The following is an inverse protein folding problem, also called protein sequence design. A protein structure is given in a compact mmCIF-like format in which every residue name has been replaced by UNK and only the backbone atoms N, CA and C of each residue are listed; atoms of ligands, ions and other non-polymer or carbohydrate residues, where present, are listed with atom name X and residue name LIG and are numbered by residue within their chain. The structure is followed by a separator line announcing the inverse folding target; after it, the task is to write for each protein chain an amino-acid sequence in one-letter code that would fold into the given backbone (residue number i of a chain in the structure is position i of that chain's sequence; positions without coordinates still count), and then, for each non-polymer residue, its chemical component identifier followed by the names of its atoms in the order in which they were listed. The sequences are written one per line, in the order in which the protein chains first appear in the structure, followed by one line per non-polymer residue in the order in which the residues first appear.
data_IF_083304992060
#
_entry.id   IF_083304992060
#
_cell.length_a   1.000
_cell.length_b   1.000
_cell.length_c   1.000
_cell.angle_alpha   90.00
_cell.angle_beta   90.00
_cell.angle_gamma   90.00
#
_symmetry.space_group_name_H-M   'P 1'
#
loop_
_entity.id
_entity.type
_entity.pdbx_description
1 polymer ?
#
# COMPACT_ATOMS: atom_id res chain seq x y z
N UNK A 1 37.93 4.59 33.01
CA UNK A 1 37.52 3.69 33.99
C UNK A 1 36.60 3.96 34.50
N UNK A 2 35.75 3.46 34.49
CA UNK A 2 34.60 3.01 34.78
C UNK A 2 34.61 2.56 36.41
N UNK A 3 34.90 3.79 37.47
CA UNK A 3 34.89 3.58 38.78
C UNK A 3 33.54 2.58 39.41
N UNK A 4 33.34 2.15 40.24
CA UNK A 4 32.49 1.76 41.08
C UNK A 4 32.05 2.78 41.35
N UNK A 5 31.10 3.35 40.72
CA UNK A 5 30.46 4.68 41.79
C UNK A 5 29.03 3.95 42.14
N UNK A 6 28.32 4.15 43.40
CA UNK A 6 27.80 3.50 44.02
C UNK A 6 26.38 4.43 43.97
N UNK A 7 25.40 3.67 43.16
CA UNK A 7 24.27 4.89 42.63
C UNK A 7 23.82 5.88 44.13
N UNK A 8 23.96 5.54 45.12
CA UNK A 8 24.06 6.12 46.32
C UNK A 8 24.51 7.72 46.79
N UNK A 9 25.48 7.54 45.85
CA UNK A 9 26.24 9.17 45.94
C UNK A 9 26.55 9.96 44.87
N UNK A 10 25.01 9.78 44.01
CA UNK A 10 24.65 11.03 42.93
C UNK A 10 23.29 11.14 42.96
N UNK A 11 22.81 12.12 43.27
CA UNK A 11 21.06 12.34 42.91
C UNK A 11 20.61 12.48 40.88
N UNK A 12 20.33 11.29 41.30
CA UNK A 12 19.72 11.07 39.66
C UNK A 12 20.21 10.25 39.03
N UNK A 13 21.19 9.66 39.39
CA UNK A 13 22.18 8.56 38.33
C UNK A 13 22.77 9.18 37.33
N UNK A 14 23.00 10.97 37.63
CA UNK A 14 23.95 11.55 36.81
C UNK A 14 25.32 12.14 37.12
N UNK A 15 26.20 12.14 36.63
CA UNK A 15 27.90 12.48 36.56
C UNK A 15 27.65 13.58 35.70
N UNK A 16 28.54 14.85 36.45
CA UNK A 16 29.10 15.57 35.43
C UNK A 16 30.88 15.90 35.38
N UNK A 17 30.65 15.62 33.87
CA UNK A 17 32.19 15.90 33.63
C UNK A 17 32.68 16.94 33.14
N UNK A 18 33.38 17.49 33.74
CA UNK A 18 34.19 18.81 33.47
C UNK A 18 35.51 18.72 32.15
N UNK A 19 35.07 19.32 31.18
CA UNK A 19 36.65 19.35 30.19
C UNK A 19 37.15 20.75 30.42
N UNK A 20 38.72 20.70 31.20
CA UNK A 20 39.31 22.17 31.10
C UNK A 20 40.31 22.01 29.66
N UNK A 21 40.16 23.41 28.80
CA UNK A 21 40.81 23.73 27.92
C UNK A 21 41.36 24.98 27.78
N UNK A 22 42.75 25.64 27.49
CA UNK A 22 42.87 26.96 27.55
C UNK A 22 42.50 27.34 26.00
N UNK A 23 42.20 28.51 25.67
CA UNK A 23 41.64 29.14 24.96
C UNK A 23 43.21 29.33 23.79
N UNK A 24 42.90 29.01 22.62
CA UNK A 24 43.98 29.58 21.68
C UNK A 24 45.05 28.22 21.24
N UNK A 25 44.85 26.94 22.18
CA UNK A 25 45.73 26.20 22.17
C UNK A 25 45.60 24.58 20.92
N UNK A 26 46.66 24.00 21.63
CA UNK A 26 46.41 22.88 20.98
C UNK A 26 45.10 21.68 21.76
N UNK A 27 44.40 21.94 22.39
CA UNK A 27 43.35 21.36 23.43
C UNK A 27 42.50 21.43 22.14
N UNK A 28 42.10 22.75 20.85
CA UNK A 28 40.98 22.93 20.07
C UNK A 28 41.35 21.12 19.16
N UNK A 29 42.85 21.36 19.17
CA UNK A 29 42.99 19.54 17.97
C UNK A 29 42.89 18.68 18.59
N UNK A 30 43.35 18.44 19.71
CA UNK A 30 42.57 16.86 20.58
C UNK A 30 41.32 16.89 20.92
N UNK A 31 40.63 17.99 21.02
CA UNK A 31 39.19 17.52 21.36
C UNK A 31 38.26 17.46 19.99
N UNK A 32 38.88 17.72 18.64
CA UNK A 32 38.32 17.31 17.52
C UNK A 32 38.76 16.10 17.04
N UNK A 33 40.27 15.99 17.10
CA UNK A 33 40.50 14.11 17.17
C UNK A 33 39.89 13.39 17.82
N UNK A 34 39.04 13.65 19.27
CA UNK A 34 38.50 12.89 20.55
C UNK A 34 37.29 12.82 19.73
N UNK A 35 36.61 13.54 19.45
CA UNK A 35 35.00 13.71 18.61
C UNK A 35 35.18 12.64 17.13
N UNK A 36 36.23 13.05 16.79
CA UNK A 36 36.01 12.29 15.06
C UNK A 36 36.26 10.60 15.76
N UNK A 37 37.20 10.21 16.85
CA UNK A 37 37.09 8.82 17.61
C UNK A 37 35.59 8.36 17.98
N UNK A 38 34.90 9.40 18.51
CA UNK A 38 33.42 9.12 19.42
C UNK A 38 32.81 8.92 18.13
N UNK A 39 32.73 9.69 16.98
CA UNK A 39 31.56 9.31 16.13
C UNK A 39 32.30 7.68 15.30
N UNK A 40 33.39 7.70 15.10
CA UNK A 40 33.37 6.37 14.61
C UNK A 40 33.05 5.66 15.18
N UNK A 41 33.48 5.46 17.10
CA UNK A 41 32.89 4.09 17.53
C UNK A 41 30.99 4.34 17.40
N UNK A 42 30.63 5.47 17.48
CA UNK A 42 29.23 5.35 17.41
C UNK A 42 28.44 4.88 16.21
N UNK A 43 29.09 5.53 14.86
CA UNK A 43 28.52 4.54 13.86
C UNK A 43 28.81 3.51 13.66
N UNK A 44 29.90 2.45 14.82
CA UNK A 44 30.36 0.96 14.81
C UNK A 44 28.84 0.38 15.24
N UNK A 45 29.16 0.78 16.46
CA UNK A 45 27.84 0.57 17.36
C UNK A 45 26.48 0.58 16.68
N UNK A 46 25.84 1.50 16.27
CA UNK A 46 24.72 1.33 15.29
C UNK A 46 24.62 0.79 14.22
N UNK A 47 25.67 -0.02 13.95
CA UNK A 47 25.99 -0.07 12.56
C UNK A 47 25.66 0.19 10.83
N UNK A 48 25.98 2.10 11.09
CA UNK A 48 25.77 2.55 9.91
C UNK A 48 27.36 3.16 9.54
N UNK A 49 28.23 1.90 9.27
CA UNK A 49 29.44 2.07 8.37
C UNK A 49 29.06 1.72 6.96
N UNK A 50 28.85 3.28 6.61
CA UNK A 50 28.64 3.39 4.77
C UNK A 50 27.79 4.33 4.44
N UNK A 51 27.64 5.37 5.55
CA UNK A 51 27.16 6.74 5.58
C UNK A 51 28.07 7.78 4.93
N UNK A 52 27.91 8.57 4.03
CA UNK A 52 29.30 8.95 3.04
C UNK A 52 28.76 10.65 3.90
N UNK A 53 28.35 10.71 4.87
CA UNK A 53 28.18 12.18 5.53
C UNK A 53 28.16 11.46 6.94
N UNK A 54 29.27 11.89 7.77
CA UNK A 54 29.12 12.14 9.23
C UNK A 54 28.33 13.79 9.66
N UNK A 55 27.08 13.41 10.47
CA UNK A 55 26.59 14.47 10.86
C UNK A 55 27.69 14.99 11.75
N UNK A 56 28.34 15.97 11.67
CA UNK A 56 29.21 17.01 12.43
C UNK A 56 28.51 17.20 13.53
N UNK A 57 27.29 17.01 13.89
CA UNK A 57 26.01 18.26 14.70
C UNK A 57 26.19 17.75 16.37
N UNK A 58 26.18 16.55 16.82
CA UNK A 58 25.68 16.17 18.16
C UNK A 58 26.40 15.71 19.38
N UNK A 59 27.22 16.25 20.06
CA UNK A 59 27.60 15.93 21.13
C UNK A 59 27.04 15.32 22.24
N UNK A 60 25.69 16.21 22.13
CA UNK A 60 25.00 15.55 23.67
C UNK A 60 23.59 16.48 23.56
N UNK A 61 22.37 16.16 23.39
CA UNK A 61 21.40 16.60 22.73
C UNK A 61 20.69 17.22 24.41
N UNK A 62 21.69 17.00 25.36
CA UNK A 62 21.56 17.50 27.02
C UNK A 62 22.38 18.66 27.23
N UNK A 63 23.61 19.16 26.48
CA UNK A 63 24.35 20.45 26.86
C UNK A 63 24.22 21.28 25.96
N UNK A 64 23.06 21.68 24.84
CA UNK A 64 22.36 22.62 24.26
C UNK A 64 23.33 23.34 23.10
N UNK A 65 24.54 22.68 23.29
CA UNK A 65 26.06 23.45 22.41
C UNK A 65 26.69 21.72 21.54
N UNK A 66 26.18 22.65 20.02
CA UNK A 66 27.14 21.32 19.14
C UNK A 66 28.67 21.13 19.13
N UNK A 67 29.44 20.40 18.86
CA UNK A 67 30.37 20.44 18.74
C UNK A 67 31.61 21.92 17.81
N UNK A 68 30.88 22.19 16.61
CA UNK A 68 31.08 23.07 15.98
C UNK A 68 31.19 24.86 16.61
N UNK A 69 29.97 24.89 17.57
CA UNK A 69 30.03 25.60 18.76
C UNK A 69 30.86 25.64 20.03
N UNK A 70 31.26 24.40 20.69
CA UNK A 70 32.31 24.20 21.58
C UNK A 70 33.59 24.09 21.33
N UNK A 71 33.93 24.05 19.72
CA UNK A 71 35.59 24.53 19.03
C UNK A 71 35.34 26.01 19.20
N UNK A 72 34.28 26.58 18.08
CA UNK A 72 34.32 27.79 18.46
C UNK A 72 34.60 28.84 20.21
N UNK A 73 34.02 28.20 20.97
CA UNK A 73 34.23 28.95 22.25
C UNK A 73 35.96 28.50 22.65
N UNK A 74 36.40 27.42 22.44
CA UNK A 74 38.13 26.99 23.00
C UNK A 74 39.21 27.81 21.95
N UNK A 75 38.76 27.80 20.60
CA UNK A 75 39.03 28.72 19.86
C UNK A 75 39.06 30.54 20.42
N UNK A 76 38.32 30.37 21.21
CA UNK A 76 38.07 31.97 21.59
C UNK A 76 37.85 33.49 20.35
N UNK A 77 37.28 32.98 19.66
CA UNK A 77 36.37 33.75 18.37
C UNK A 77 35.03 33.44 18.21
N UNK A 78 34.51 34.48 18.76
CA UNK A 78 32.78 34.65 18.72
C UNK A 78 32.17 34.97 17.24
N UNK A 79 32.97 34.85 15.96
CA UNK A 79 32.45 35.05 15.18
C UNK A 79 32.41 33.56 14.25
N UNK A 80 33.39 32.63 14.65
CA UNK A 80 33.16 30.82 14.68
C UNK A 80 32.25 30.47 15.58
N UNK A 81 31.47 30.94 16.11
CA UNK A 81 30.56 30.37 17.46
C UNK A 81 29.42 30.93 16.64
N UNK A 82 29.41 32.14 15.90
CA UNK A 82 28.18 33.00 15.35
C UNK A 82 28.00 31.64 13.83
N UNK A 83 29.22 31.84 13.31
CA UNK A 83 29.05 30.73 11.82
C UNK A 83 28.13 29.45 12.35
N UNK A 84 28.73 28.42 13.57
CA UNK A 84 28.59 27.30 13.75
C UNK A 84 26.95 27.59 13.92
N UNK A 85 26.35 28.88 14.73
CA UNK A 85 25.24 28.49 15.05
C UNK A 85 23.89 29.02 13.59
N UNK A 86 24.80 29.37 12.74
CA UNK A 86 24.20 29.74 11.49
C UNK A 86 23.77 28.55 10.93
N UNK A 87 24.89 27.93 10.39
CA UNK A 87 25.47 26.64 9.33
C UNK A 87 24.13 24.95 10.48
N UNK A 88 24.29 25.38 11.72
CA UNK A 88 22.98 24.37 12.35
C UNK A 88 22.20 24.51 12.40
N UNK A 89 21.07 25.97 12.04
CA UNK A 89 19.95 26.34 11.81
C UNK A 89 19.86 26.06 10.20
N UNK A 90 20.70 26.70 9.04
CA UNK A 90 20.73 26.40 7.80
C UNK A 90 20.39 24.83 7.65
N UNK A 91 20.97 23.58 7.78
CA UNK A 91 21.22 22.48 8.31
C UNK A 91 19.94 21.97 8.97
N UNK A 92 18.93 22.50 9.48
CA UNK A 92 17.89 22.34 10.37
C UNK A 92 17.03 22.72 9.40
N UNK A 93 16.38 24.32 8.53
CA UNK A 93 15.72 24.59 7.52
C UNK A 93 15.75 23.63 6.33
N UNK A 94 16.99 23.30 5.78
CA UNK A 94 17.43 22.21 4.40
C UNK A 94 16.48 20.93 4.69
N UNK A 95 16.79 20.50 5.86
CA UNK A 95 16.27 19.02 6.45
C UNK A 95 14.83 19.29 6.60
N UNK A 96 14.02 20.36 7.21
CA UNK A 96 12.53 20.53 7.05
C UNK A 96 12.06 20.56 5.79
N UNK A 97 12.92 21.51 4.95
CA UNK A 97 12.56 21.62 3.43
C UNK A 97 13.03 20.29 2.55
N UNK A 98 13.43 19.69 2.75
CA UNK A 98 13.28 18.44 2.24
C UNK A 98 12.40 17.67 2.35
N UNK A 99 12.14 17.40 3.86
CA UNK A 99 10.39 16.71 4.38
C UNK A 99 9.40 17.48 3.40
N UNK A 100 9.71 18.55 3.61
CA UNK A 100 8.31 19.29 2.97
C UNK A 100 7.76 18.89 1.98
N UNK A 101 8.59 19.17 0.98
CA UNK A 101 9.00 18.59 -0.53
C UNK A 101 8.96 16.98 -1.17
N UNK A 102 8.97 16.38 0.11
CA UNK A 102 9.23 14.80 -0.04
C UNK A 102 7.56 14.61 0.25
N UNK A 103 6.70 14.73 1.56
CA UNK A 103 5.20 15.03 1.21
C UNK A 103 4.76 15.66 -0.11
N UNK A 104 4.93 16.95 0.01
CA UNK A 104 4.45 17.18 -1.50
C UNK A 104 4.31 16.62 -2.29
N UNK A 105 5.45 15.48 -2.71
CA UNK A 105 5.64 14.60 -3.66
C UNK A 105 5.05 13.51 -3.37
N UNK A 106 5.00 13.06 -2.37
CA UNK A 106 4.34 11.62 -1.83
C UNK A 106 2.39 12.59 -2.18
N UNK A 107 2.01 13.56 -1.45
CA UNK A 107 0.74 13.78 -2.10
C UNK A 107 0.31 13.71 -3.43
N UNK A 108 1.17 14.37 -4.37
CA UNK A 108 0.99 14.53 -5.46
C UNK A 108 1.00 13.15 -6.33
N UNK A 109 1.74 12.18 -5.99
CA UNK A 109 1.95 10.67 -6.66
C UNK A 109 0.26 9.86 -6.12
N UNK A 110 0.13 10.09 -4.69
CA UNK A 110 -1.40 9.67 -4.23
C UNK A 110 -2.24 10.00 -5.17
N UNK A 111 -2.94 11.91 -5.30
CA UNK A 111 -3.69 12.28 -6.10
C UNK A 111 -3.57 11.50 -7.26
N UNK A 112 -2.49 11.14 -8.07
CA UNK A 112 -2.23 10.97 -9.02
C UNK A 112 -2.90 9.39 -9.63
N UNK A 113 -2.77 8.67 -8.41
CA UNK A 113 -3.02 7.40 -7.73
C UNK A 113 -4.62 7.36 -7.87
N UNK A 114 -5.54 7.95 -7.19
CA UNK A 114 -6.73 8.10 -7.09
C UNK A 114 -7.33 8.78 -7.99
N UNK A 115 -7.24 9.14 -8.69
CA UNK A 115 -7.97 10.16 -9.47
C UNK A 115 -7.79 8.99 -10.81
N UNK A 116 -6.75 8.30 -11.02
CA UNK A 116 -6.83 7.24 -11.81
C UNK A 116 -7.55 5.66 -11.62
N UNK A 117 -8.08 5.83 -9.85
CA UNK A 117 -8.36 4.59 -9.17
C UNK A 117 -9.80 5.05 -9.74
N UNK A 118 -10.47 6.01 -9.32
CA UNK A 118 -11.87 6.69 -9.59
C UNK A 118 -12.37 6.50 -11.07
N UNK A 119 -11.18 6.92 -12.27
CA UNK A 119 -11.50 6.52 -13.49
C UNK A 119 -12.19 4.92 -13.91
N UNK A 120 -11.13 4.54 -12.94
CA UNK A 120 -10.85 2.85 -13.42
C UNK A 120 -12.53 2.14 -12.68
N UNK A 121 -12.82 2.56 -11.60
CA UNK A 121 -14.47 2.20 -10.75
C UNK A 121 -15.58 2.59 -11.75
N UNK A 122 -15.50 3.76 -12.21
CA UNK A 122 -16.54 4.32 -13.43
C UNK A 122 -16.82 3.63 -14.47
N UNK A 123 -15.08 3.57 -15.41
CA UNK A 123 -15.34 2.66 -16.23
C UNK A 123 -16.23 1.52 -16.08
N UNK A 124 -15.62 0.54 -14.66
CA UNK A 124 -16.19 -0.55 -14.02
C UNK A 124 -17.46 -0.32 -13.87
N UNK A 125 -18.43 0.35 -13.31
CA UNK A 125 -19.83 1.04 -12.98
C UNK A 125 -20.69 1.05 -14.20
N UNK A 126 -19.82 1.54 -15.27
CA UNK A 126 -20.78 2.04 -16.31
C UNK A 126 -20.69 0.18 -17.16
N UNK A 127 -20.04 -0.24 -16.68
CA UNK A 127 -20.13 -1.59 -17.79
C UNK A 127 -21.22 -2.81 -17.10
N UNK A 128 -20.96 -2.74 -15.34
CA UNK A 128 -21.78 -3.69 -14.61
C UNK A 128 -23.29 -3.26 -14.94
N UNK A 129 -23.45 -1.85 -14.72
CA UNK A 129 -24.58 -1.16 -15.09
C UNK A 129 -25.17 -1.64 -16.62
N UNK A 130 -24.72 -1.75 -17.59
CA UNK A 130 -24.84 -2.03 -18.94
C UNK A 130 -25.34 -3.68 -18.86
N UNK A 131 -24.76 -4.55 -17.98
CA UNK A 131 -24.79 -5.59 -17.92
C UNK A 131 -26.27 -5.57 -17.03
N UNK A 132 -26.64 -5.15 -15.98
CA UNK A 132 -27.60 -5.44 -15.22
C UNK A 132 -29.12 -4.93 -15.65
N UNK A 133 -28.76 -3.66 -16.55
CA UNK A 133 -29.86 -3.20 -17.39
C UNK A 133 -30.06 -4.13 -18.43
N UNK A 134 -29.42 -4.80 -19.10
CA UNK A 134 -29.68 -6.17 -20.15
C UNK A 134 -30.07 -7.18 -19.47
N UNK A 135 -29.78 -7.45 -18.05
CA UNK A 135 -30.43 -9.05 -17.62
C UNK A 135 -32.21 -8.53 -16.87
N UNK A 136 -32.06 -6.90 -16.64
CA UNK A 136 -33.71 -6.56 -16.32
C UNK A 136 -34.51 -6.57 -17.37
N UNK A 137 -33.70 -6.26 -18.90
CA UNK A 137 -34.81 -6.51 -19.94
C UNK A 137 -35.03 -7.91 -20.58
N UNK A 138 -34.02 -9.04 -20.47
CA UNK A 138 -34.52 -10.20 -20.88
C UNK A 138 -34.45 -10.72 -20.03
N UNK A 139 -34.90 -10.90 -18.75
CA UNK A 139 -35.24 -11.53 -17.46
C UNK A 139 -35.52 -10.87 -15.69
N UNK A 140 -36.41 -10.31 -16.76
CA UNK A 140 -37.48 -9.45 -15.13
C UNK A 140 -37.45 -10.68 -13.85
N UNK A 141 -37.32 -10.06 -12.93
CA UNK A 141 -37.30 -10.87 -11.33
C UNK A 141 -39.29 -11.25 -11.77
N UNK A 142 -39.45 -12.19 -11.15
CA UNK A 142 -41.08 -12.62 -11.00
C UNK A 142 -41.30 -11.45 -9.43
N UNK A 143 -42.64 -11.80 -9.46
CA UNK A 143 -43.24 -11.42 -7.92
C UNK A 143 -42.43 -11.77 -6.71
N UNK A 144 -41.84 -12.78 -6.81
CA UNK A 144 -40.98 -13.48 -6.03
C UNK A 144 -39.67 -12.91 -5.81
N UNK A 145 -39.59 -12.11 -6.94
CA UNK A 145 -37.96 -11.75 -6.67
C UNK A 145 -37.16 -13.21 -7.98
N UNK A 146 -37.30 -13.86 -8.25
CA UNK A 146 -36.75 -15.07 -9.32
C UNK A 146 -36.79 -14.95 -10.59
N UNK A 147 -35.57 -14.66 -10.91
CA UNK A 147 -35.35 -14.57 -12.78
C UNK A 147 -35.78 -16.06 -13.06
N UNK A 148 -35.95 -15.96 -14.91
CA UNK A 148 -35.57 -17.01 -15.52
C UNK A 148 -34.38 -17.44 -15.35
N UNK A 149 -34.60 -18.94 -15.81
CA UNK A 149 -33.25 -19.60 -16.07
C UNK A 149 -32.33 -20.52 -17.00
N UNK A 150 -32.10 -19.71 -18.35
CA UNK A 150 -32.34 -19.94 -19.70
C UNK A 150 -30.85 -20.40 -19.73
N UNK A 151 -30.53 -21.22 -19.04
CA UNK A 151 -28.81 -21.53 -18.85
C UNK A 151 -28.61 -22.81 -20.21
N UNK A 152 -27.92 -22.91 -21.21
CA UNK A 152 -28.16 -23.98 -22.21
C UNK A 152 -26.11 -24.39 -21.77
N UNK A 153 -26.05 -25.75 -22.12
CA UNK A 153 -24.91 -26.03 -21.51
C UNK A 153 -24.58 -26.69 -22.56
N UNK A 154 -22.99 -26.76 -23.70
CA UNK A 154 -22.95 -27.28 -24.86
C UNK A 154 -22.71 -29.02 -25.15
N UNK A 155 -23.94 -29.59 -25.63
CA UNK A 155 -23.79 -31.23 -25.97
C UNK A 155 -25.12 -31.07 -24.66
N UNK A 156 -26.12 -30.69 -24.48
CA UNK A 156 -27.15 -30.66 -23.83
C UNK A 156 -28.26 -30.07 -24.88
N UNK A 157 -29.55 -30.71 -25.20
CA UNK A 157 -30.73 -30.87 -25.96
C UNK A 157 -31.83 -30.17 -25.21
N UNK A 158 -31.72 -31.26 -23.79
CA UNK A 158 -32.99 -30.74 -23.05
C UNK A 158 -33.45 -29.11 -22.66
N UNK A 159 -34.12 -29.19 -22.10
CA UNK A 159 -35.00 -27.68 -21.03
C UNK A 159 -34.52 -27.92 -19.77
N UNK A 160 -34.39 -29.02 -19.62
CA UNK A 160 -34.34 -29.44 -18.23
C UNK A 160 -32.84 -28.68 -17.26
N UNK A 161 -33.25 -28.27 -16.50
CA UNK A 161 -32.00 -27.56 -15.69
C UNK A 161 -31.14 -28.46 -15.03
N UNK A 162 -31.71 -29.77 -14.74
CA UNK A 162 -30.79 -31.00 -13.96
C UNK A 162 -29.94 -31.05 -15.13
N UNK A 163 -30.39 -31.56 -16.43
CA UNK A 163 -29.65 -32.18 -17.46
C UNK A 163 -28.44 -31.29 -17.64
N UNK A 164 -28.28 -29.95 -17.66
CA UNK A 164 -27.49 -28.91 -17.65
C UNK A 164 -26.36 -28.80 -16.36
N UNK A 165 -26.68 -29.29 -15.13
CA UNK A 165 -26.17 -29.21 -14.42
C UNK A 165 -25.31 -30.40 -13.99
N UNK A 166 -25.98 -32.10 -14.52
CA UNK A 166 -25.16 -32.85 -14.72
C UNK A 166 -24.27 -32.62 -15.69
N UNK A 167 -24.16 -32.33 -16.68
CA UNK A 167 -23.42 -32.10 -17.94
C UNK A 167 -22.02 -30.97 -17.27
N UNK A 168 -22.41 -30.07 -15.76
CA UNK A 168 -21.83 -29.55 -15.79
C UNK A 168 -20.97 -30.22 -14.79
N UNK A 169 -21.48 -31.14 -14.17
CA UNK A 169 -20.21 -31.59 -13.08
C UNK A 169 -19.75 -32.68 -14.17
N UNK A 170 -20.11 -33.39 -15.30
CA UNK A 170 -18.83 -34.11 -16.13
C UNK A 170 -18.12 -32.99 -16.68
N UNK A 171 -18.66 -31.84 -17.09
CA UNK A 171 -17.14 -31.17 -17.43
C UNK A 171 -15.86 -30.61 -16.18
N UNK A 172 -16.64 -30.22 -14.98
CA UNK A 172 -16.06 -30.44 -14.14
C UNK A 172 -14.72 -31.03 -14.08
N UNK A 173 -15.40 -32.89 -13.72
CA UNK A 173 -14.13 -33.59 -14.14
C UNK A 173 -12.89 -33.59 -14.93
N UNK A 174 -13.62 -33.54 -16.17
CA UNK A 174 -12.71 -33.76 -17.36
C UNK A 174 -11.97 -32.32 -18.02
N UNK A 175 -12.51 -31.62 -17.87
CA UNK A 175 -11.81 -30.49 -18.62
C UNK A 175 -10.35 -29.94 -17.86
N UNK A 176 -9.82 -29.89 -19.06
CA UNK A 176 -8.18 -28.86 -18.40
C UNK A 176 -8.18 -27.90 -19.25
N UNK A 177 -8.20 -26.46 -19.19
CA UNK A 177 -7.97 -25.44 -20.41
C UNK A 177 -6.50 -25.38 -20.09
N UNK A 178 -5.70 -25.96 -19.29
CA UNK A 178 -4.48 -24.93 -19.06
C UNK A 178 -4.21 -23.79 -19.16
N UNK A 179 -4.95 -22.75 -17.93
CA UNK A 179 -5.01 -21.48 -17.76
C UNK A 179 -5.49 -20.71 -18.82
N UNK A 180 -6.04 -21.64 -19.85
CA UNK A 180 -7.02 -20.53 -21.12
C UNK A 180 -8.40 -20.88 -20.58
N UNK A 181 -9.05 -19.48 -21.04
CA UNK A 181 -10.90 -19.48 -21.14
C UNK A 181 -11.53 -20.78 -22.28
N UNK A 182 -12.32 -21.72 -21.62
CA UNK A 182 -13.11 -22.50 -22.74
C UNK A 182 -14.56 -22.08 -22.73
N UNK A 183 -14.95 -21.65 -23.77
CA UNK A 183 -16.62 -21.50 -23.24
C UNK A 183 -17.71 -23.03 -23.39
N UNK A 184 -18.47 -23.05 -22.47
CA UNK A 184 -18.97 -24.29 -22.30
C UNK A 184 -20.59 -24.41 -22.66
N UNK A 185 -21.21 -22.65 -23.00
CA UNK A 185 -22.18 -22.69 -22.80
C UNK A 185 -22.52 -21.11 -23.13
N UNK A 186 -24.11 -21.13 -22.34
CA UNK A 186 -24.92 -19.97 -22.56
C UNK A 186 -26.14 -19.59 -21.31
N UNK A 187 -26.10 -18.25 -21.07
CA UNK A 187 -26.52 -17.93 -20.03
C UNK A 187 -27.44 -16.51 -20.45
N UNK A 188 -28.43 -16.64 -21.55
CA UNK A 188 -28.98 -15.25 -21.91
C UNK A 188 -28.04 -15.48 -23.25
N UNK A 189 -27.25 -14.02 -23.18
CA UNK A 189 -26.45 -14.00 -24.71
C UNK A 189 -24.78 -14.36 -23.68
N UNK A 190 -24.61 -14.30 -22.58
CA UNK A 190 -23.26 -14.08 -21.93
C UNK A 190 -23.22 -15.09 -21.80
N UNK A 191 -21.55 -15.40 -22.17
CA UNK A 191 -21.02 -16.97 -21.96
C UNK A 191 -20.53 -17.51 -20.69
N UNK A 192 -21.03 -18.21 -21.12
CA UNK A 192 -20.34 -19.72 -19.73
C UNK A 192 -19.11 -19.83 -20.04
N UNK A 193 -18.47 -19.72 -19.39
CA UNK A 193 -16.95 -20.07 -19.30
C UNK A 193 -16.30 -20.65 -18.14
N UNK A 194 -15.56 -21.63 -18.83
CA UNK A 194 -14.43 -22.66 -18.01
C UNK A 194 -12.93 -22.39 -17.77
N UNK A 195 -12.30 -22.31 -16.86
CA UNK A 195 -10.80 -22.12 -16.39
C UNK A 195 -10.64 -23.11 -15.74
N UNK A 196 -9.09 -23.82 -15.73
CA UNK A 196 -8.21 -24.73 -14.72
C UNK A 196 -7.33 -23.90 -14.14
N UNK A 197 -7.16 -24.18 -13.30
CA UNK A 197 -5.72 -22.99 -12.61
C UNK A 197 -4.93 -24.35 -11.55
N UNK A 198 -3.93 -23.98 -11.77
CA UNK A 198 -3.39 -24.58 -10.52
C UNK A 198 -2.48 -24.05 -9.65
N UNK A 199 -2.85 -25.02 -8.21
CA UNK A 199 -2.95 -24.57 -7.12
C UNK A 199 -1.75 -25.19 -6.44
N UNK A 200 -1.28 -24.75 -5.96
CA UNK A 200 0.06 -25.38 -4.87
C UNK A 200 -0.73 -25.23 -3.11
N UNK A 201 -0.97 -26.44 -3.00
CA UNK A 201 -1.56 -26.97 -1.73
C UNK A 201 -0.97 -27.60 -1.09
N UNK A 202 -0.23 -27.38 0.36
CA UNK A 202 0.76 -28.12 1.09
C UNK A 202 1.60 -29.09 0.49
N UNK A 203 2.39 -28.19 -0.36
CA UNK A 203 3.24 -28.59 -1.53
C UNK A 203 2.83 -29.50 -2.05
N UNK A 204 1.74 -30.16 -2.50
CA UNK A 204 1.23 -30.80 -3.42
C UNK A 204 0.26 -29.28 -5.06
N UNK A 205 0.75 -29.97 -6.14
CA UNK A 205 0.07 -28.88 -7.05
C UNK A 205 -1.39 -30.17 -7.26
N UNK A 206 -1.97 -28.90 -6.81
CA UNK A 206 -4.08 -29.25 -7.58
C UNK A 206 -4.42 -28.37 -8.70
N UNK A 207 -5.11 -29.29 -9.75
CA UNK A 207 -5.77 -28.17 -10.20
C UNK A 207 -7.28 -28.13 -9.99
N UNK A 208 -7.82 -27.00 -10.75
CA UNK A 208 -9.44 -26.40 -9.81
C UNK A 208 -9.82 -25.85 -10.98
N UNK A 209 -11.15 -25.51 -11.28
CA UNK A 209 -11.38 -25.86 -12.32
C UNK A 209 -12.86 -24.37 -11.45
N UNK A 210 -12.95 -23.49 -12.40
CA UNK A 210 -13.18 -21.91 -12.37
C UNK A 210 -14.16 -21.67 -13.24
N UNK A 211 -15.44 -21.44 -12.99
CA UNK A 211 -16.61 -21.49 -13.50
C UNK A 211 -17.03 -19.81 -13.69
N UNK A 212 -17.31 -19.38 -14.94
CA UNK A 212 -17.83 -17.72 -15.04
C UNK A 212 -18.43 -17.93 -15.48
N UNK A 213 -19.53 -16.85 -15.37
CA UNK A 213 -20.08 -15.72 -17.07
C UNK A 213 -19.58 -14.60 -17.34
N UNK A 214 -19.03 -14.23 -18.10
CA UNK A 214 -18.42 -13.49 -18.98
C UNK A 214 -19.92 -12.58 -19.69
N UNK A 215 -19.88 -11.21 -19.05
CA UNK A 215 -20.89 -10.37 -19.39
C UNK A 215 -20.45 -9.69 -20.64
N UNK A 216 -21.16 -8.55 -21.03
CA UNK A 216 -21.02 -8.14 -22.82
C UNK A 216 -19.90 -7.84 -22.62
N UNK A 217 -19.22 -6.76 -21.74
CA UNK A 217 -17.75 -6.29 -21.68
C UNK A 217 -17.06 -6.71 -21.77
N UNK A 218 -17.06 -8.59 -21.27
CA UNK A 218 -15.77 -9.18 -20.55
C UNK A 218 -15.82 -9.11 -19.30
N UNK A 219 -16.72 -8.54 -18.41
CA UNK A 219 -16.96 -8.63 -17.25
C UNK A 219 -17.05 -10.44 -16.75
N UNK A 220 -16.50 -10.56 -15.89
CA UNK A 220 -16.57 -12.43 -14.83
C UNK A 220 -17.04 -12.40 -13.98
N UNK A 221 -18.28 -12.93 -14.07
CA UNK A 221 -19.04 -13.09 -12.65
C UNK A 221 -18.77 -14.53 -12.43
N UNK A 222 -18.57 -14.55 -11.01
CA UNK A 222 -18.39 -16.42 -10.09
C UNK A 222 -19.82 -15.87 -8.51
N UNK A 223 -19.92 -16.89 -8.76
CA UNK A 223 -21.03 -17.57 -7.56
C UNK A 223 -19.58 -18.32 -6.73
N UNK A 224 -19.85 -18.36 -5.41
CA UNK A 224 -18.98 -19.48 -4.76
C UNK A 224 -17.39 -18.99 -5.48
N UNK A 225 -16.77 -18.35 -5.37
CA UNK A 225 -15.26 -17.97 -6.07
C UNK A 225 -14.59 -18.72 -7.39
N UNK A 226 -16.01 -19.15 -8.07
CA UNK A 226 -16.08 -20.41 -9.23
C UNK A 226 -15.89 -21.35 -9.46
N UNK A 227 -15.77 -21.61 -7.73
CA UNK A 227 -16.19 -23.23 -7.81
C UNK A 227 -17.77 -23.99 -7.61
N UNK A 228 -17.70 -25.50 -8.78
CA UNK A 228 -18.93 -25.81 -9.10
C UNK A 228 -19.79 -26.56 -7.85
N UNK A 229 -20.71 -26.69 -7.64
CA UNK A 229 -21.50 -27.37 -6.73
C UNK A 229 -21.92 -28.87 -6.84
N UNK A 230 -21.43 -29.68 -6.35
CA UNK A 230 -21.57 -31.23 -6.24
C UNK A 230 -22.62 -31.87 -6.96
N UNK A 231 -23.95 -30.56 -6.25
CA UNK A 231 -25.61 -31.02 -6.85
C UNK A 231 -25.97 -30.55 -7.74
N UNK A 232 -26.25 -31.15 -8.89
CA UNK A 232 -26.32 -30.90 -10.02
C UNK A 232 -27.16 -29.75 -10.53
N UNK A 233 -28.56 -29.55 -9.72
CA UNK A 233 -29.53 -28.50 -9.89
C UNK A 233 -28.90 -27.36 -9.37
N UNK A 234 -27.99 -27.55 -7.99
CA UNK A 234 -27.51 -26.04 -7.82
C UNK A 234 -26.10 -25.67 -8.38
N UNK A 235 -25.31 -26.52 -9.45
CA UNK A 235 -24.83 -26.00 -9.56
C UNK A 235 -24.82 -25.04 -10.97
N UNK A 236 -25.93 -25.53 -11.90
CA UNK A 236 -26.47 -24.70 -12.86
C UNK A 236 -27.31 -23.60 -12.29
N UNK A 237 -27.56 -23.88 -11.07
CA UNK A 237 -28.49 -22.35 -10.77
C UNK A 237 -27.46 -21.52 -10.08
N UNK A 238 -26.26 -21.27 -9.81
CA UNK A 238 -25.08 -20.60 -9.53
C UNK A 238 -24.97 -19.68 -10.72
N UNK A 239 -24.84 -19.91 -11.70
CA UNK A 239 -24.96 -19.01 -13.13
C UNK A 239 -25.72 -18.24 -12.87
N UNK A 240 -26.88 -18.06 -12.19
CA UNK A 240 -27.77 -16.81 -12.03
C UNK A 240 -27.55 -15.90 -10.79
N UNK A 241 -27.14 -16.76 -9.75
CA UNK A 241 -26.40 -16.22 -9.01
C UNK A 241 -25.35 -15.71 -8.91
N UNK A 242 -24.80 -15.91 -9.66
CA UNK A 242 -23.04 -14.66 -9.85
C UNK A 242 -23.71 -13.65 -10.93
N UNK A 243 -24.50 -13.67 -11.54
CA UNK A 243 -25.25 -12.25 -11.93
C UNK A 243 -25.93 -11.41 -10.86
N UNK A 244 -26.87 -12.04 -10.26
CA UNK A 244 -27.84 -11.51 -8.87
C UNK A 244 -26.42 -10.68 -7.58
N UNK A 245 -25.23 -10.76 -7.90
CA UNK A 245 -24.17 -10.18 -7.53
C UNK A 245 -23.82 -8.75 -7.53
N UNK A 246 -24.46 -8.42 -8.78
CA UNK A 246 -23.58 -7.35 -9.62
C UNK A 246 -24.21 -6.16 -9.15
N UNK A 247 -25.53 -5.72 -8.40
CA UNK A 247 -25.87 -4.34 -7.80
C UNK A 247 -25.35 -4.65 -6.38
N UNK A 248 -24.62 -5.79 -5.95
CA UNK A 248 -23.82 -5.37 -4.66
C UNK A 248 -21.94 -5.07 -4.80
N UNK A 249 -21.68 -5.66 -5.83
CA UNK A 249 -20.55 -5.22 -6.84
C UNK A 249 -20.60 -3.41 -7.16
N UNK A 250 -21.74 -3.04 -7.96
CA UNK A 250 -22.09 -2.08 -8.02
C UNK A 250 -21.90 -0.82 -7.06
N UNK A 251 -22.69 -1.20 -5.85
CA UNK A 251 -22.37 -0.53 -4.27
C UNK A 251 -21.13 -0.74 -4.03
N UNK A 252 -20.61 -1.84 -4.22
CA UNK A 252 -18.88 -1.49 -3.49
C UNK A 252 -17.92 -0.88 -3.99
N UNK A 253 -18.19 -0.45 -5.23
CA UNK A 253 -17.27 0.55 -6.15
C UNK A 253 -17.64 1.89 -5.89
N UNK A 254 -19.30 1.81 -5.81
CA UNK A 254 -19.69 3.36 -5.41
C UNK A 254 -19.03 3.69 -3.82
N UNK A 255 -18.69 2.82 -3.13
CA UNK A 255 -18.03 3.09 -1.69
C UNK A 255 -17.04 3.45 -2.15
N UNK A 256 -15.85 2.41 -2.78
CA UNK A 256 -14.50 2.88 -3.03
C UNK A 256 -14.66 3.83 -3.66
N UNK A 257 -15.05 4.14 -4.62
CA UNK A 257 -15.18 5.83 -5.45
C UNK A 257 -15.27 6.89 -4.70
N UNK A 258 -16.37 6.65 -3.85
CA UNK A 258 -16.74 7.80 -2.33
C UNK A 258 -15.59 7.95 -1.69
N UNK A 259 -15.16 6.81 -1.29
CA UNK A 259 -13.47 6.98 -0.15
C UNK A 259 -12.40 7.66 -1.35
N UNK A 260 -11.99 7.93 -2.30
CA UNK A 260 -11.33 8.30 -2.79
C UNK A 260 -11.31 9.64 -3.33
N UNK A 261 -12.29 9.97 -3.53
CA UNK A 261 -12.96 11.20 -3.81
C UNK A 261 -13.10 11.93 -2.38
N UNK A 262 -13.20 11.43 -1.44
CA UNK A 262 -13.41 12.39 0.14
C UNK A 262 -11.81 12.66 0.18
N UNK A 263 -10.76 11.67 -0.37
CA UNK A 263 -9.81 12.07 0.11
C UNK A 263 -8.58 12.92 -0.75
N UNK A 264 -9.00 13.25 -1.70
CA UNK A 264 -8.57 14.11 -2.63
C UNK A 264 -8.62 15.88 -1.70
N UNK A 265 -9.03 16.52 -1.74
CA UNK A 265 -8.94 17.57 -1.56
C UNK A 265 -7.56 17.98 0.07
N UNK A 266 -7.69 16.82 0.62
CA UNK A 266 -6.19 17.00 1.82
C UNK A 266 -4.93 16.64 0.70
N UNK A 267 -4.82 15.86 -0.19
CA UNK A 267 -3.84 15.58 -0.97
C UNK A 267 -3.42 17.37 -1.85
N UNK A 268 -4.70 17.74 -2.26
CA UNK A 268 -4.61 19.36 -3.11
C UNK A 268 -4.40 20.11 -2.42
N UNK A 269 -4.82 20.39 -1.06
CA UNK A 269 -4.17 21.08 0.06
C UNK A 269 -3.14 21.25 0.35
N UNK A 270 -2.18 19.86 0.90
CA UNK A 270 -0.46 19.95 0.69
C UNK A 270 0.15 19.77 -0.59
N UNK A 271 -0.43 19.74 -2.28
CA UNK A 271 0.08 20.19 -3.02
C UNK A 271 0.38 21.83 -2.80
N UNK A 272 -0.33 22.32 -2.86
CA UNK A 272 -1.23 24.07 -2.71
C UNK A 272 -0.23 24.86 -1.59
N UNK A 273 0.23 24.05 -0.22
CA UNK A 273 1.10 24.52 0.36
C UNK A 273 2.25 24.97 0.21
N UNK A 274 2.31 26.28 0.69
CA UNK A 274 4.09 26.54 0.47
C UNK A 274 4.92 26.30 1.72
N UNK A 275 6.07 26.16 1.70
CA UNK A 275 6.84 26.01 3.28
C UNK A 275 6.96 27.53 3.60
N UNK A 276 6.81 27.29 4.74
CA UNK A 276 6.32 28.61 5.68
C UNK A 276 7.66 29.13 6.10
N UNK A 277 8.62 28.60 6.26
CA UNK A 277 10.38 28.94 6.45
C UNK A 277 11.17 29.57 5.13
N UNK A 278 10.60 29.86 3.81
CA UNK A 278 11.62 29.85 2.48
C UNK A 278 12.24 31.15 2.89
N UNK A 279 11.51 32.47 3.20
CA UNK A 279 12.45 33.53 3.64
C UNK A 279 13.49 33.17 4.57
N UNK A 280 13.46 32.67 5.65
CA UNK A 280 14.38 32.14 6.22
C UNK A 280 16.08 31.31 5.85
N UNK A 281 15.75 31.02 5.30
CA UNK A 281 16.90 29.87 4.29
C UNK A 281 17.58 31.20 3.24
#
# INVERSE_FOLDING_TARGET
RKGNIVAREYAGNKVKAYVYAVLRTLDAYKLNLLHNKQQFIDQLKRNRLGARRLDEGAISEDSGMNFAEWMAVVSGNTDLLQKAKLEGRIAALESEQTIFMRTRHEAQSQLQRYTAEIRRRDTMLERLKRDWDYINEVAPPDAKGKRANPLRIDGVESADIVAHGKRLVEIDRTVNTGDDYQKIGTLFDFRILVRTERMQKDGLALTVNKFMVEGLDGIKYTFNNGHLAAEPKTAATNFIRALDTIPSLMATYEKEKKQFTRDIPTFEQQIAAVWPKEEEL
#
